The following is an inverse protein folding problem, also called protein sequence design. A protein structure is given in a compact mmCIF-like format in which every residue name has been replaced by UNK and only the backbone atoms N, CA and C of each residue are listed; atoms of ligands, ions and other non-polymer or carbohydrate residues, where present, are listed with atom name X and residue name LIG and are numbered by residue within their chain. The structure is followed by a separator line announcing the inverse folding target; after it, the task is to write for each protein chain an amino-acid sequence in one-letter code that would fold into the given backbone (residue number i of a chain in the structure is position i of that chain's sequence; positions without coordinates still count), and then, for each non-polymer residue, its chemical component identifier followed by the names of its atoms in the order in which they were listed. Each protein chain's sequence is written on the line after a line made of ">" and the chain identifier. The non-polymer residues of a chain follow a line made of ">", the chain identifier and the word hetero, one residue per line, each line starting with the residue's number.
data_IF_379632391704
#
_entry.id   IF_379632391704
#
_cell.length_a   1.000
_cell.length_b   1.000
_cell.length_c   1.000
_cell.angle_alpha   90.00
_cell.angle_beta   90.00
_cell.angle_gamma   90.00
#
_symmetry.space_group_name_H-M   'P 1'
#
loop_
_entity.id
_entity.type
_entity.pdbx_description
1 polymer ?
#
# COMPACT_ATOMS: atom_id res chain seq x y z
N UNK A 1 -23.73 2.81 -9.54
CA UNK A 1 -23.86 1.20 -9.27
C UNK A 1 -22.96 0.45 -10.07
N UNK A 2 -22.46 -0.39 -10.10
CA UNK A 2 -22.05 -1.34 -10.67
C UNK A 2 -21.60 -2.43 -10.60
N UNK A 3 -22.34 -3.92 -10.75
CA UNK A 3 -21.92 -5.02 -10.97
C UNK A 3 -21.24 -5.50 -11.77
N UNK A 4 -20.51 -6.54 -11.03
CA UNK A 4 -19.17 -7.71 -11.73
C UNK A 4 -19.81 -8.73 -11.69
N UNK A 5 -19.16 -10.01 -12.82
CA UNK A 5 -19.71 -11.27 -12.83
C UNK A 5 -18.58 -11.87 -12.90
N UNK A 6 -17.80 -12.63 -12.75
CA UNK A 6 -16.89 -13.88 -12.81
C UNK A 6 -17.35 -14.94 -13.38
N UNK A 7 -16.86 -15.89 -14.14
CA UNK A 7 -17.10 -17.07 -14.67
C UNK A 7 -18.74 -16.82 -15.09
N UNK A 8 -19.77 -15.68 -15.66
CA UNK A 8 -21.06 -16.07 -15.75
C UNK A 8 -20.73 -15.47 -17.39
N UNK A 9 -21.75 -15.92 -18.05
CA UNK A 9 -21.90 -15.52 -19.48
C UNK A 9 -22.63 -14.29 -19.16
N UNK A 10 -22.09 -13.16 -19.96
CA UNK A 10 -22.51 -11.21 -20.24
C UNK A 10 -23.82 -11.65 -20.33
N UNK A 11 -24.74 -12.12 -21.11
CA UNK A 11 -25.95 -11.99 -21.87
C UNK A 11 -26.84 -12.19 -20.27
N UNK A 12 -26.42 -13.42 -19.81
CA UNK A 12 -27.35 -13.87 -18.84
C UNK A 12 -27.37 -12.89 -17.27
N UNK A 13 -25.83 -12.38 -17.21
CA UNK A 13 -25.55 -11.36 -16.21
C UNK A 13 -26.97 -10.48 -16.62
N UNK A 14 -26.62 -9.65 -17.54
CA UNK A 14 -27.54 -8.51 -18.53
C UNK A 14 -28.77 -8.66 -18.39
N UNK A 15 -29.41 -9.96 -18.54
CA UNK A 15 -30.84 -10.20 -18.47
C UNK A 15 -31.01 -10.58 -17.29
N UNK A 16 -30.84 -11.20 -16.20
CA UNK A 16 -31.20 -11.58 -14.92
C UNK A 16 -30.70 -10.02 -14.11
N UNK A 17 -30.22 -9.04 -14.30
CA UNK A 17 -29.86 -7.69 -14.03
C UNK A 17 -30.80 -6.88 -13.87
N UNK A 18 -30.74 -6.69 -15.55
CA UNK A 18 -32.18 -5.60 -16.10
C UNK A 18 -33.49 -6.15 -15.42
N UNK A 19 -33.83 -7.05 -15.11
CA UNK A 19 -34.98 -8.05 -14.65
C UNK A 19 -35.03 -7.59 -12.91
N UNK A 20 -33.88 -7.50 -12.38
CA UNK A 20 -33.83 -7.10 -11.00
C UNK A 20 -33.96 -5.53 -10.75
N UNK A 21 -33.68 -5.07 -11.28
CA UNK A 21 -33.32 -3.09 -11.43
C UNK A 21 -34.29 -2.99 -12.31
N UNK A 22 -35.86 -3.58 -12.72
CA UNK A 22 -36.36 -2.81 -13.68
C UNK A 22 -37.32 -1.78 -13.01
N UNK A 23 -37.46 -2.11 -11.83
CA UNK A 23 -38.38 -0.71 -10.84
C UNK A 23 -37.32 0.09 -10.36
N UNK A 24 -36.00 0.09 -10.29
CA UNK A 24 -35.25 1.15 -9.63
C UNK A 24 -35.34 2.22 -10.19
N UNK A 25 -35.53 3.02 -9.21
CA UNK A 25 -35.53 4.82 -9.64
C UNK A 25 -34.01 5.32 -9.58
N UNK A 26 -33.49 5.72 -11.01
CA UNK A 26 -32.25 6.21 -11.09
C UNK A 26 -32.20 7.81 -10.32
N UNK A 27 -31.56 7.52 -8.74
CA UNK A 27 -31.35 8.73 -7.99
C UNK A 27 -30.16 9.79 -9.06
N UNK A 28 -30.56 10.96 -9.56
CA UNK A 28 -29.61 11.82 -10.27
C UNK A 28 -28.33 12.18 -9.84
N UNK A 29 -27.03 11.91 -10.36
CA UNK A 29 -26.16 12.58 -10.06
C UNK A 29 -25.96 13.53 -10.08
N UNK A 30 -26.13 14.01 -8.76
CA UNK A 30 -25.79 15.28 -8.24
C UNK A 30 -24.38 15.10 -7.83
N UNK A 31 -23.88 16.61 -9.02
CA UNK A 31 -22.62 16.75 -8.34
C UNK A 31 -21.96 17.23 -7.13
N UNK A 32 -22.18 16.68 -6.41
CA UNK A 32 -21.66 16.83 -5.14
C UNK A 32 -20.38 17.36 -5.03
N UNK A 33 -19.76 18.87 -4.45
CA UNK A 33 -18.26 19.55 -4.42
C UNK A 33 -17.64 18.23 -3.53
N UNK A 34 -16.82 17.34 -4.07
CA UNK A 34 -15.97 16.70 -3.01
C UNK A 34 -15.09 17.55 -2.45
N UNK A 35 -15.40 17.43 -0.76
CA UNK A 35 -14.58 18.08 -0.46
C UNK A 35 -12.97 17.09 -0.16
N UNK A 36 -12.38 18.55 -0.98
CA UNK A 36 -11.00 17.77 -0.63
C UNK A 36 -10.31 18.02 0.70
N UNK A 37 -9.90 16.64 1.33
CA UNK A 37 -8.83 16.80 2.60
C UNK A 37 -8.05 17.07 2.23
N UNK A 38 -7.44 17.89 3.56
CA UNK A 38 -6.01 18.44 3.45
C UNK A 38 -5.38 17.99 4.44
N UNK A 39 -4.15 17.26 3.52
CA UNK A 39 -3.57 16.69 4.90
C UNK A 39 -2.50 17.64 5.61
N UNK A 40 -2.70 17.24 7.09
CA UNK A 40 -1.73 18.44 7.70
C UNK A 40 -0.78 18.52 8.29
N UNK A 41 -0.22 16.95 7.99
CA UNK A 41 0.85 15.86 8.85
C UNK A 41 0.15 16.06 10.73
N UNK A 42 1.18 15.42 11.81
CA UNK A 42 0.97 15.89 12.82
C UNK A 42 2.15 14.60 13.56
N UNK A 43 1.60 14.50 15.09
CA UNK A 43 2.42 13.79 16.20
C UNK A 43 1.15 13.94 16.95
N UNK A 44 0.72 12.49 17.70
CA UNK A 44 -0.16 12.17 18.60
C UNK A 44 0.12 10.94 18.91
N UNK A 45 0.96 10.99 20.70
CA UNK A 45 0.63 9.97 21.29
C UNK A 45 -0.30 9.68 22.38
N UNK A 46 -0.55 8.36 22.17
CA UNK A 46 -1.67 7.70 22.89
C UNK A 46 -1.13 6.79 23.88
N UNK A 47 -1.01 6.67 25.45
CA UNK A 47 -0.81 6.11 26.53
C UNK A 47 -1.47 4.72 26.80
N UNK A 48 -1.10 3.95 26.52
CA UNK A 48 -2.15 2.82 26.85
C UNK A 48 -0.96 1.39 27.67
N UNK A 49 -1.08 1.89 29.41
CA UNK A 49 -0.63 0.88 29.80
C UNK A 49 -0.89 -1.00 29.95
N UNK A 50 -2.12 -1.17 29.36
CA UNK A 50 -2.37 -2.96 29.21
C UNK A 50 -1.62 -3.14 27.95
N UNK A 51 -1.00 -2.19 26.78
CA UNK A 51 -0.07 -2.73 25.57
C UNK A 51 1.38 -2.84 26.61
N UNK A 52 2.04 -3.85 26.00
CA UNK A 52 2.95 -4.44 26.24
C UNK A 52 4.77 -4.09 25.49
N UNK A 53 3.92 -3.51 24.64
CA UNK A 53 4.69 -3.30 23.23
C UNK A 53 4.27 -1.61 22.82
N UNK A 54 5.57 -1.27 22.30
CA UNK A 54 5.33 0.35 21.69
C UNK A 54 5.02 -0.16 20.30
N UNK A 55 3.53 0.74 19.29
CA UNK A 55 3.49 0.95 17.99
C UNK A 55 3.60 2.04 17.67
N UNK A 56 4.78 2.34 16.39
CA UNK A 56 5.18 3.52 15.75
C UNK A 56 4.54 3.24 14.55
N UNK A 57 3.84 4.78 14.33
CA UNK A 57 3.20 4.82 12.26
C UNK A 57 4.11 5.82 11.99
N UNK A 58 4.99 5.66 11.28
CA UNK A 58 5.54 7.26 10.45
C UNK A 58 4.87 7.51 9.03
N UNK A 59 4.39 8.05 8.70
CA UNK A 59 3.84 8.58 7.45
C UNK A 59 3.68 9.61 6.82
N UNK A 60 3.93 10.05 4.89
CA UNK A 60 3.88 11.05 4.09
C UNK A 60 2.87 11.17 3.50
N UNK A 61 2.40 11.83 3.45
CA UNK A 61 1.65 12.38 2.04
C UNK A 61 2.04 12.29 0.43
N UNK A 62 1.40 11.37 -0.16
CA UNK A 62 1.72 10.74 -1.76
C UNK A 62 0.64 11.30 -2.34
N UNK A 63 0.47 12.33 -3.88
CA UNK A 63 0.21 12.89 -4.40
C UNK A 63 -0.49 11.98 -5.28
N UNK A 64 -2.29 12.61 -5.52
CA UNK A 64 -2.97 12.06 -6.76
C UNK A 64 -3.61 10.37 -6.39
N UNK A 65 -3.59 9.73 -5.38
CA UNK A 65 -3.93 8.68 -4.75
C UNK A 65 -4.65 7.50 -6.26
N UNK A 66 -5.58 6.98 -6.35
CA UNK A 66 -5.94 5.84 -7.42
C UNK A 66 -6.10 6.29 -8.83
N UNK A 67 -5.56 7.80 -9.01
CA UNK A 67 -5.49 8.16 -9.92
C UNK A 67 -4.38 8.68 -10.18
N UNK A 68 -3.48 8.55 -9.61
CA UNK A 68 -2.06 9.08 -10.02
C UNK A 68 -1.02 8.34 -10.83
N UNK A 69 -0.79 8.69 -11.71
CA UNK A 69 0.75 7.83 -12.43
C UNK A 69 1.90 7.42 -11.51
N UNK A 70 2.04 7.74 -10.01
CA UNK A 70 2.86 7.38 -9.14
C UNK A 70 2.06 5.64 -8.34
N UNK A 71 1.21 5.55 -8.47
CA UNK A 71 0.89 4.58 -7.94
C UNK A 71 1.29 3.39 -7.71
N UNK A 72 1.58 2.69 -8.89
CA UNK A 72 2.66 1.73 -9.34
C UNK A 72 3.87 1.70 -8.37
N UNK A 73 4.67 2.93 -8.92
CA UNK A 73 5.81 3.02 -8.43
C UNK A 73 5.82 2.81 -6.77
N UNK A 74 5.02 3.63 -6.09
CA UNK A 74 4.48 3.57 -4.56
C UNK A 74 4.23 1.82 -4.15
N UNK A 75 3.25 1.11 -5.04
CA UNK A 75 3.38 -0.47 -4.46
C UNK A 75 4.23 -0.80 -5.02
N UNK A 76 5.40 -0.49 -6.00
CA UNK A 76 6.81 -1.37 -6.14
C UNK A 76 8.03 -1.18 -4.75
N UNK A 77 7.55 0.24 -4.48
CA UNK A 77 8.81 1.21 -3.36
C UNK A 77 7.82 -0.01 -1.94
N UNK A 78 6.78 0.06 -1.93
CA UNK A 78 6.03 -0.81 -0.67
C UNK A 78 6.74 -2.40 -0.70
N UNK A 79 6.80 -2.69 -1.58
CA UNK A 79 7.28 -3.96 -1.84
C UNK A 79 8.61 -4.39 -1.89
N UNK A 80 9.61 -3.10 -1.82
CA UNK A 80 11.07 -2.98 -2.00
C UNK A 80 11.57 -3.12 -0.43
N UNK A 81 11.16 -2.41 0.35
CA UNK A 81 11.05 -1.91 1.75
C UNK A 81 10.14 -3.01 2.67
N UNK A 82 9.04 -3.75 2.24
CA UNK A 82 8.65 -4.63 2.73
C UNK A 82 8.68 -4.93 4.26
N UNK A 83 9.16 -6.04 4.96
CA UNK A 83 8.96 -6.27 6.24
C UNK A 83 8.30 -7.57 6.26
N UNK A 84 7.62 -7.75 7.83
CA UNK A 84 7.61 -8.59 8.49
C UNK A 84 7.76 -9.03 10.06
N UNK A 85 7.04 -9.82 10.81
CA UNK A 85 7.45 -10.30 12.12
C UNK A 85 8.43 -11.11 12.06
N UNK A 86 9.53 -10.50 13.24
CA UNK A 86 10.82 -11.44 13.71
C UNK A 86 10.65 -12.77 13.80
N UNK A 87 9.33 -13.25 14.49
CA UNK A 87 8.57 -15.00 14.53
C UNK A 87 7.99 -15.11 13.49
N UNK A 88 7.93 -14.52 12.14
CA UNK A 88 7.31 -15.63 10.72
C UNK A 88 7.98 -16.40 11.08
N UNK A 89 7.46 -17.48 11.06
CA UNK A 89 7.75 -19.19 10.61
C UNK A 89 7.30 -19.28 9.26
N UNK A 90 7.88 -19.54 8.55
CA UNK A 90 7.87 -19.62 6.94
C UNK A 90 9.56 -19.18 6.07
N UNK A 91 9.46 -20.11 4.77
CA UNK A 91 10.42 -20.44 3.67
C UNK A 91 11.10 -19.59 3.45
N UNK A 92 11.88 -19.55 2.38
CA UNK A 92 11.73 -18.37 1.46
C UNK A 92 11.18 -17.93 0.58
N UNK A 93 10.83 -17.08 0.24
CA UNK A 93 9.46 -16.21 -0.32
C UNK A 93 8.94 -15.22 0.24
N UNK A 94 9.13 -14.89 1.49
CA UNK A 94 8.14 -14.81 2.70
C UNK A 94 8.76 -12.54 2.58
N UNK A 95 9.59 -12.53 1.82
CA UNK A 95 10.45 -11.27 1.33
C UNK A 95 11.28 -10.55 2.83
N UNK A 96 11.94 -11.79 3.21
CA UNK A 96 13.09 -11.96 4.11
C UNK A 96 14.44 -11.46 3.76
N UNK A 97 14.48 -10.79 2.17
CA UNK A 97 15.51 -9.93 1.64
C UNK A 97 14.71 -8.71 0.88
N UNK A 98 13.73 -8.19 1.57
CA UNK A 98 13.04 -6.66 1.72
C UNK A 98 14.22 -6.18 2.48
N UNK A 99 14.37 -5.22 2.37
CA UNK A 99 15.05 -3.74 3.26
C UNK A 99 14.95 -3.81 4.28
N UNK A 100 13.61 -3.69 5.15
CA UNK A 100 13.08 -3.42 6.34
C UNK A 100 13.82 -4.85 7.10
N UNK A 101 13.57 -6.08 6.59
CA UNK A 101 14.03 -7.08 7.38
C UNK A 101 15.57 -7.72 7.01
N UNK A 102 15.98 -7.02 6.76
CA UNK A 102 17.37 -6.68 6.28
C UNK A 102 18.45 -5.93 7.28
N UNK A 103 17.76 -4.58 7.01
CA UNK A 103 17.85 -3.72 7.82
C UNK A 103 17.85 -3.42 9.26
N UNK A 104 16.61 -3.51 9.31
CA UNK A 104 15.78 -3.42 10.65
C UNK A 104 15.56 -4.54 11.21
N UNK A 105 15.35 -5.98 11.34
CA UNK A 105 14.81 -6.99 12.03
C UNK A 105 15.94 -8.08 12.54
N UNK A 106 16.88 -8.03 11.15
CA UNK A 106 18.02 -8.50 11.78
C UNK A 106 19.32 -7.78 12.01
N UNK A 107 18.68 -6.68 12.14
CA UNK A 107 19.80 -5.85 13.07
C UNK A 107 19.73 -5.22 14.43
N UNK A 108 18.52 -4.91 14.78
CA UNK A 108 17.60 -4.16 15.87
C UNK A 108 16.73 -5.40 16.60
N UNK A 109 17.30 -6.14 17.51
CA UNK A 109 16.78 -7.55 18.33
C UNK A 109 15.49 -6.79 19.27
N UNK A 110 15.45 -5.47 19.09
CA UNK A 110 14.08 -4.92 20.30
C UNK A 110 12.95 -4.42 19.17
N UNK A 111 12.71 -4.75 18.09
CA UNK A 111 12.22 -4.50 17.10
C UNK A 111 11.85 -6.01 16.55
N UNK A 112 10.08 -6.24 17.10
CA UNK A 112 9.33 -7.66 16.91
C UNK A 112 8.87 -7.56 15.22
N UNK A 113 8.18 -6.42 14.90
CA UNK A 113 7.51 -6.05 13.50
C UNK A 113 8.12 -4.94 12.60
N UNK A 114 8.21 -5.22 12.12
CA UNK A 114 8.19 -3.94 10.89
C UNK A 114 7.08 -4.12 9.89
N UNK A 115 6.82 -2.87 9.15
CA UNK A 115 6.58 -3.20 7.76
C UNK A 115 6.15 -1.76 6.97
N UNK A 116 6.47 -1.70 5.72
CA UNK A 116 5.77 -0.79 4.63
C UNK A 116 4.61 -0.61 4.45
N UNK A 117 3.75 0.35 4.53
CA UNK A 117 2.43 0.45 3.88
C UNK A 117 2.17 1.57 3.03
N UNK A 118 1.78 1.33 1.93
CA UNK A 118 1.25 2.32 0.98
C UNK A 118 -0.40 2.33 1.32
N UNK A 119 -1.44 3.44 1.40
CA UNK A 119 -2.51 3.71 1.85
C UNK A 119 -3.16 4.63 0.53
N UNK A 120 -4.21 4.16 -0.25
CA UNK A 120 -4.17 5.22 -1.89
C UNK A 120 -5.81 5.46 -1.52
N UNK A 121 -6.24 6.99 -1.34
CA UNK A 121 -7.99 7.28 -1.61
C UNK A 121 -8.01 8.17 -2.99
N UNK A 122 -9.01 8.54 -3.09
CA UNK A 122 -9.47 8.92 -4.61
C UNK A 122 -8.39 10.02 -5.00
N UNK A 123 -8.15 11.19 -4.30
CA UNK A 123 -7.50 12.05 -4.16
C UNK A 123 -6.41 12.15 -4.18
N UNK A 124 -5.75 11.79 -1.98
CA UNK A 124 -4.58 11.19 -1.96
C UNK A 124 -4.20 10.24 -1.64
N UNK A 125 -2.87 10.16 -0.85
CA UNK A 125 -2.73 8.53 -0.44
C UNK A 125 -1.65 8.95 0.55
N UNK A 126 -1.32 8.25 1.54
CA UNK A 126 -0.03 7.92 2.34
C UNK A 126 0.54 6.60 2.30
N UNK A 127 1.96 6.99 2.26
CA UNK A 127 3.04 6.02 2.32
C UNK A 127 4.47 5.97 3.41
N UNK A 128 4.26 4.82 4.86
CA UNK A 128 4.61 4.98 5.70
C UNK A 128 5.27 3.88 6.46
N UNK A 129 6.07 3.81 7.33
CA UNK A 129 6.50 2.16 8.07
C UNK A 129 5.92 2.27 9.33
N UNK A 130 5.66 1.18 9.46
CA UNK A 130 4.63 0.79 10.74
C UNK A 130 5.53 -0.32 11.59
N UNK A 131 5.87 0.59 12.75
CA UNK A 131 6.75 -0.51 13.56
C UNK A 131 6.44 -0.78 15.06
N UNK A 132 6.73 -2.22 15.41
CA UNK A 132 6.26 -2.54 16.56
C UNK A 132 7.34 -3.36 17.34
N UNK A 133 7.40 -2.68 18.93
CA UNK A 133 9.01 -2.84 19.71
C UNK A 133 8.84 -2.55 21.23
N UNK A 134 10.24 -2.70 22.11
CA UNK A 134 10.17 -2.65 23.09
C UNK A 134 9.98 -1.52 23.74
N UNK A 135 8.97 -1.09 23.95
CA UNK A 135 8.88 0.43 25.02
C UNK A 135 9.75 1.32 25.58
N UNK A 136 10.76 0.44 25.68
CA UNK A 136 12.41 1.09 26.46
C UNK A 136 13.08 1.50 25.51
N UNK A 137 12.92 1.17 24.20
CA UNK A 137 13.88 1.60 22.97
C UNK A 137 13.12 2.74 22.03
N UNK A 138 12.03 3.00 22.55
CA UNK A 138 11.12 3.76 21.51
C UNK A 138 11.80 4.93 20.64
N UNK A 139 12.61 5.38 21.33
CA UNK A 139 13.65 6.82 20.70
C UNK A 139 14.24 6.10 19.67
N UNK A 140 15.19 4.79 19.87
CA UNK A 140 15.98 4.19 18.44
C UNK A 140 15.29 3.95 18.19
N UNK A 141 13.62 2.96 18.11
CA UNK A 141 13.16 2.75 17.19
C UNK A 141 12.49 4.04 15.90
N UNK A 142 12.18 5.26 16.41
CA UNK A 142 11.72 6.16 15.72
C UNK A 142 13.19 6.81 14.72
N UNK A 143 14.47 6.85 15.34
CA UNK A 143 15.72 6.33 15.00
C UNK A 143 15.86 6.31 13.65
N UNK A 144 15.85 4.76 13.72
CA UNK A 144 15.76 3.56 12.44
C UNK A 144 14.32 4.04 11.60
N UNK A 145 13.48 4.00 12.22
CA UNK A 145 12.46 4.63 10.70
C UNK A 145 13.27 5.86 10.39
N UNK A 146 13.35 6.77 10.85
CA UNK A 146 14.00 7.83 10.37
C UNK A 146 15.02 7.66 9.43
N UNK A 147 15.77 6.81 9.74
CA UNK A 147 17.34 6.33 8.97
C UNK A 147 16.83 5.55 7.52
N UNK A 148 15.79 5.25 7.40
CA UNK A 148 15.06 3.96 6.55
C UNK A 148 14.54 4.82 5.03
N UNK A 149 13.83 5.55 5.89
CA UNK A 149 13.14 7.17 4.92
C UNK A 149 14.50 7.84 4.10
N UNK A 150 15.51 8.06 5.38
CA UNK A 150 17.04 8.85 4.39
C UNK A 150 17.27 7.95 3.19
N UNK A 151 17.35 6.60 3.53
CA UNK A 151 17.98 5.55 2.87
C UNK A 151 17.18 5.14 1.64
N UNK A 152 15.85 5.14 1.44
CA UNK A 152 14.64 4.99 0.58
C UNK A 152 15.32 5.92 -1.00
N UNK A 153 15.78 6.90 -0.80
CA UNK A 153 16.59 7.53 -2.09
C UNK A 153 17.63 7.01 -2.66
N UNK A 154 18.13 5.88 -2.03
CA UNK A 154 19.23 4.93 -2.95
C UNK A 154 18.66 3.40 -3.26
N UNK A 155 18.24 3.50 -3.81
CA UNK A 155 18.05 2.01 -4.60
C UNK A 155 18.33 1.01 -5.81
N UNK A 156 19.42 -0.13 -5.58
CA UNK A 156 20.08 -0.45 -6.58
C UNK A 156 19.18 -1.55 -7.70
N UNK A 157 20.07 -2.06 -8.65
CA UNK A 157 18.81 -2.99 -9.37
C UNK A 157 18.63 -4.07 -8.85
N UNK A 158 19.48 -4.45 -7.76
CA UNK A 158 19.15 -6.06 -7.58
C UNK A 158 17.56 -5.86 -6.79
N UNK A 159 17.32 -4.84 -5.71
CA UNK A 159 16.43 -4.81 -4.86
C UNK A 159 15.40 -4.55 -5.74
N UNK A 160 15.80 -3.27 -6.83
CA UNK A 160 14.42 -3.29 -7.85
C UNK A 160 13.77 -4.56 -8.39
N UNK A 161 14.86 -5.11 -9.41
CA UNK A 161 14.52 -6.14 -9.69
C UNK A 161 13.71 -7.24 -8.94
N UNK A 162 14.31 -7.29 -7.85
CA UNK A 162 13.60 -8.32 -6.57
C UNK A 162 12.42 -7.83 -6.39
N UNK A 163 11.85 -6.56 -6.17
CA UNK A 163 10.36 -6.16 -5.83
C UNK A 163 9.94 -6.41 -6.74
N UNK A 164 10.56 -6.08 -8.12
CA UNK A 164 9.32 -5.84 -9.69
C UNK A 164 9.00 -7.76 -9.62
N UNK A 165 9.56 -8.60 -9.55
CA UNK A 165 9.47 -9.69 -9.56
C UNK A 165 8.32 -10.50 -8.63
N UNK A 166 8.93 -9.82 -7.12
CA UNK A 166 8.08 -10.15 -6.02
C UNK A 166 6.45 -9.77 -5.90
N UNK A 167 6.51 -8.75 -6.53
CA UNK A 167 5.06 -8.01 -6.81
C UNK A 167 4.38 -8.43 -7.90
N UNK A 168 5.09 -8.73 -9.23
CA UNK A 168 4.40 -9.51 -10.16
C UNK A 168 4.10 -11.02 -9.95
N UNK A 169 4.88 -11.46 -9.47
CA UNK A 169 4.39 -12.68 -8.82
C UNK A 169 3.17 -12.99 -7.85
N UNK A 170 2.72 -11.94 -6.98
CA UNK A 170 1.95 -11.80 -5.65
C UNK A 170 0.52 -11.44 -6.52
N UNK A 171 0.88 -10.64 -7.73
CA UNK A 171 -0.35 -10.23 -8.32
C UNK A 171 -0.85 -11.51 -9.38
N UNK A 172 0.12 -11.90 -9.83
CA UNK A 172 -0.30 -13.36 -10.56
C UNK A 172 -1.25 -14.16 -9.83
N UNK A 173 -0.55 -15.01 -8.59
CA UNK A 173 -1.21 -15.70 -7.65
C UNK A 173 -2.49 -15.39 -7.49
N UNK A 174 -2.71 -14.01 -6.84
CA UNK A 174 -3.91 -13.52 -6.37
C UNK A 174 -4.99 -13.19 -7.53
N UNK A 175 -4.92 -13.18 -8.40
CA UNK A 175 -5.80 -13.08 -9.72
C UNK A 175 -6.57 -14.72 -9.98
N UNK A 176 -5.79 -15.74 -9.42
CA UNK A 176 -6.18 -17.32 -9.67
C UNK A 176 -7.36 -17.33 -8.57
N UNK A 177 -7.68 -16.79 -7.89
CA UNK A 177 -8.45 -16.85 -6.84
C UNK A 177 -9.97 -15.91 -7.23
N UNK A 178 -11.16 -16.44 -7.57
CA UNK A 178 -12.28 -15.59 -8.05
C UNK A 178 -12.55 -14.29 -7.25
N UNK A 179 -12.92 -14.60 -6.15
CA UNK A 179 -13.39 -13.76 -5.51
C UNK A 179 -12.13 -12.53 -5.54
N UNK A 180 -10.81 -12.39 -5.32
CA UNK A 180 -9.88 -11.52 -5.55
C UNK A 180 -9.98 -10.84 -7.02
N UNK A 181 -10.05 -11.57 -8.09
CA UNK A 181 -10.62 -11.47 -9.67
C UNK A 181 -11.74 -10.08 -9.37
N UNK A 182 -12.68 -10.77 -8.79
CA UNK A 182 -13.95 -10.12 -8.52
C UNK A 182 -13.58 -8.48 -7.92
N UNK A 183 -13.69 -8.73 -6.78
CA UNK A 183 -12.71 -7.50 -6.25
C UNK A 183 -12.03 -6.90 -6.95
N UNK A 184 -11.50 -6.55 -7.90
CA UNK A 184 -10.09 -6.07 -8.10
C UNK A 184 -10.74 -5.22 -9.77
N UNK A 185 -11.69 -6.46 -10.64
CA UNK A 185 -12.73 -6.18 -11.49
C UNK A 185 -13.72 -4.41 -11.22
N UNK A 186 -13.95 -4.87 -9.77
CA UNK A 186 -15.43 -3.90 -9.19
C UNK A 186 -14.21 -2.64 -8.48
N UNK A 187 -13.41 -2.80 -8.57
CA UNK A 187 -12.43 -1.94 -7.97
C UNK A 187 -11.94 -0.72 -8.61
N UNK A 188 -11.15 -1.44 -10.10
CA UNK A 188 -10.77 -0.88 -11.28
C UNK A 188 -11.93 -0.39 -11.69
N UNK A 189 -13.48 -0.68 -12.02
CA UNK A 189 -14.37 -0.66 -12.91
C UNK A 189 -15.13 1.16 -12.31
N UNK A 190 -14.83 0.79 -10.48
CA UNK A 190 -15.53 1.55 -9.87
C UNK A 190 -14.53 3.27 -9.71
N UNK A 191 -13.44 2.88 -9.73
CA UNK A 191 -12.09 3.95 -9.51
C UNK A 191 -11.75 4.32 -10.83
N UNK A 192 -10.94 3.37 -11.80
CA UNK A 192 -11.21 4.05 -13.17
C UNK A 192 -11.61 4.07 -14.04
N UNK A 193 -12.93 3.80 -14.16
CA UNK A 193 -14.11 3.64 -15.02
C UNK A 193 -13.32 2.82 -16.54
N UNK A 194 -12.28 2.10 -15.95
CA UNK A 194 -11.89 1.02 -17.20
C UNK A 194 -10.96 -0.47 -16.32
N UNK A 195 -10.86 -1.21 -17.29
CA UNK A 195 -10.46 -2.62 -16.63
C UNK A 195 -8.99 -2.69 -17.47
N UNK A 196 -7.70 -2.99 -17.07
CA UNK A 196 -6.39 -3.53 -16.94
C UNK A 196 -6.32 -4.87 -17.02
N UNK A 197 -5.88 -5.30 -18.18
CA UNK A 197 -5.30 -6.37 -17.95
C UNK A 197 -4.26 -6.89 -16.69
N UNK A 198 -4.24 -8.55 -16.37
CA UNK A 198 -2.84 -8.67 -16.14
C UNK A 198 -2.00 -8.27 -16.27
N UNK A 199 -1.67 -8.03 -17.65
CA UNK A 199 -0.35 -8.20 -18.63
C UNK A 199 -0.26 -6.24 -19.09
N UNK A 200 -0.95 -5.79 -19.04
CA UNK A 200 -1.11 -3.91 -19.48
C UNK A 200 -0.26 -3.82 -17.73
N UNK A 201 -0.68 -4.38 -16.24
CA UNK A 201 -0.31 -4.16 -15.02
C UNK A 201 0.78 -4.98 -14.74
N UNK A 202 1.53 -5.71 -15.27
CA UNK A 202 2.74 -6.52 -15.10
C UNK A 202 3.58 -5.35 -16.13
N UNK A 203 3.27 -5.05 -17.36
CA UNK A 203 4.02 -4.64 -18.33
C UNK A 203 4.37 -2.59 -17.71
N UNK A 204 3.38 -2.19 -16.76
CA UNK A 204 3.58 -1.22 -15.97
C UNK A 204 4.59 -1.30 -14.84
N UNK A 205 4.48 -1.99 -14.17
CA UNK A 205 5.45 -2.50 -12.83
C UNK A 205 6.85 -2.97 -13.58
N UNK A 206 7.42 -3.31 -15.05
CA UNK A 206 8.13 -3.30 -15.84
C UNK A 206 8.97 -1.98 -15.71
N UNK A 207 7.89 -1.40 -16.36
CA UNK A 207 8.18 -0.17 -16.83
C UNK A 207 9.38 0.78 -15.30
N UNK A 208 9.07 0.90 -14.35
CA UNK A 208 9.30 1.25 -13.22
C UNK A 208 10.80 1.58 -13.14
N UNK A 209 11.39 2.75 -12.79
CA UNK A 209 12.73 3.04 -12.90
C UNK A 209 13.34 3.13 -11.61
N UNK A 210 14.88 3.26 -11.56
CA UNK A 210 15.33 3.46 -10.09
C UNK A 210 15.31 4.70 -9.92
N UNK A 211 15.01 6.20 -10.95
CA UNK A 211 15.06 7.44 -10.81
C UNK A 211 13.21 7.96 -10.77
N UNK A 212 12.53 6.70 -10.98
CA UNK A 212 10.89 7.03 -10.97
C UNK A 212 10.54 6.82 -8.91
N UNK A 213 11.65 6.10 -8.53
CA UNK A 213 11.30 5.47 -7.34
C UNK A 213 12.23 7.09 -5.97
N UNK A 214 13.42 7.11 -6.77
CA UNK A 214 13.86 8.43 -6.01
C UNK A 214 13.50 9.73 -6.28
N UNK A 215 12.27 10.09 -7.45
CA UNK A 215 11.29 10.95 -7.38
C UNK A 215 10.12 11.07 -6.42
N UNK A 216 9.80 9.95 -6.70
CA UNK A 216 8.48 9.55 -5.24
C UNK A 216 8.92 9.84 -4.16
N UNK A 217 9.85 9.29 -3.81
CA UNK A 217 10.29 9.51 -2.52
C UNK A 217 10.89 10.98 -1.64
N UNK A 218 11.59 11.37 -3.04
CA UNK A 218 11.83 12.70 -2.78
C UNK A 218 10.62 13.51 -2.35
N UNK A 219 9.52 13.46 -3.63
CA UNK A 219 8.50 14.36 -3.51
C UNK A 219 7.51 14.01 -2.21
N UNK A 220 7.15 12.72 -1.58
CA UNK A 220 6.14 12.87 -0.23
C UNK A 220 7.12 13.26 0.88
N UNK A 221 8.62 13.01 1.07
CA UNK A 221 9.42 13.02 2.05
C UNK A 221 9.72 14.84 2.36
N UNK A 222 9.25 15.60 1.36
CA UNK A 222 8.85 17.12 0.96
C UNK A 222 7.60 17.59 2.31
N UNK A 223 6.94 16.37 2.38
CA UNK A 223 5.38 16.79 3.03
C UNK A 223 5.67 17.15 4.64
N UNK A 224 4.77 17.32 5.67
CA UNK A 224 5.13 17.30 6.74
C UNK A 224 4.64 15.89 7.41
N UNK A 225 5.70 15.26 8.26
CA UNK A 225 5.23 13.75 8.62
C UNK A 225 3.93 13.88 9.44
N UNK A 226 3.49 12.69 9.74
CA UNK A 226 2.69 12.24 10.65
C UNK A 226 3.13 11.27 11.11
N UNK A 227 3.13 11.30 12.39
CA UNK A 227 3.91 10.53 13.49
C UNK A 227 2.62 10.07 14.73
N UNK A 228 2.23 8.67 14.76
CA UNK A 228 1.59 8.12 15.81
C UNK A 228 2.14 7.17 16.87
N UNK A 229 2.23 7.60 18.09
CA UNK A 229 2.62 6.21 19.03
C UNK A 229 1.74 6.25 19.56
N UNK A 230 1.42 4.52 19.83
CA UNK A 230 0.54 3.96 20.74
C UNK A 230 1.41 2.55 21.44
N UNK A 231 1.02 3.00 22.99
CA UNK A 231 1.54 1.75 23.83
C UNK A 231 1.89 2.44 25.19
N UNK A 232 2.85 1.83 25.61
CA UNK A 232 3.15 2.29 26.65
C UNK A 232 4.77 2.84 26.86
#
# INVERSE_FOLDING_TARGET
>A
MTLIGVNVEHDELTKWTSRAFQDYVPIPYTNQKEVTPKYTGGFISVEDKNVKKTNIAIAYETQGGWKSSDMITLTVLQTLMGGGGSFSTGGPGKGMYSRLFLNVLNSYNFIESCMAFSTQHSDTGLFGLYFTGEPSNTSDIIKAMALEFQKMNRVTDEELNRAKKSLKSFMWMSLEYKSILMEDLARQMMILNRILTGKQLSDAIDSITKEDIQRVVHNFLKTKPTVVVYGN
#
